data_IF_346156999620
#
_entry.id   IF_346156999620
#
_cell.length_a   1.000
_cell.length_b   1.000
_cell.length_c   1.000
_cell.angle_alpha   90.00
_cell.angle_beta   90.00
_cell.angle_gamma   90.00
#
_symmetry.space_group_name_H-M   'P 1'
#
loop_
_entity.id
_entity.type
_entity.pdbx_description
1 polymer ?
#
# COMPACT_ATOMS: atom_id res chain seq x y z
N UNK A 1 15.98 -10.97 -7.92
CA UNK A 1 15.20 -10.06 -8.72
C UNK A 1 14.73 -8.68 -8.33
N UNK A 2 13.64 -9.07 -7.56
CA UNK A 2 12.76 -7.83 -7.22
C UNK A 2 13.53 -7.19 -6.02
N UNK A 3 14.23 -7.73 -5.27
CA UNK A 3 15.22 -6.80 -4.02
C UNK A 3 16.57 -6.31 -4.56
N UNK A 4 16.86 -7.06 -5.84
CA UNK A 4 18.51 -6.19 -6.65
C UNK A 4 17.36 -5.52 -7.83
N UNK A 5 17.17 -4.45 -7.04
CA UNK A 5 16.91 -2.78 -8.11
C UNK A 5 18.16 -2.74 -9.00
N UNK A 6 18.83 -3.15 -9.45
CA UNK A 6 19.48 -3.10 -10.89
C UNK A 6 19.00 -4.01 -11.74
N UNK A 7 18.39 -5.26 -11.52
CA UNK A 7 17.69 -6.04 -12.35
C UNK A 7 16.16 -5.97 -12.63
N UNK A 8 15.90 -5.58 -13.92
CA UNK A 8 14.62 -4.81 -14.21
C UNK A 8 13.78 -5.92 -15.24
N UNK A 9 13.76 -6.94 -14.31
CA UNK A 9 12.64 -7.89 -14.85
C UNK A 9 11.26 -7.53 -13.78
N UNK A 10 10.23 -8.12 -14.57
CA UNK A 10 8.29 -7.97 -14.21
C UNK A 10 8.80 -9.22 -13.37
N UNK A 11 8.23 -8.59 -12.43
CA UNK A 11 7.71 -9.44 -11.20
C UNK A 11 5.97 -9.81 -11.06
N UNK A 12 5.72 -10.06 -9.85
CA UNK A 12 4.01 -9.80 -9.38
C UNK A 12 4.13 -9.23 -8.25
N UNK A 13 5.35 -8.61 -8.08
CA UNK A 13 5.52 -7.84 -6.53
C UNK A 13 5.20 -6.25 -6.59
N UNK A 14 4.50 -5.94 -5.71
CA UNK A 14 4.67 -4.53 -5.85
C UNK A 14 4.89 -4.32 -4.02
N UNK A 15 6.04 -3.29 -4.41
CA UNK A 15 6.86 -2.52 -2.99
C UNK A 15 6.02 -1.64 -2.35
N UNK A 16 5.82 -1.46 -1.26
CA UNK A 16 5.10 -0.58 -0.79
C UNK A 16 5.92 0.09 0.60
N UNK A 17 5.79 1.51 1.07
CA UNK A 17 6.42 1.85 2.17
C UNK A 17 5.91 2.18 3.54
N UNK A 18 5.90 2.09 4.72
CA UNK A 18 5.04 2.38 5.80
C UNK A 18 5.66 3.35 6.62
N UNK A 19 6.50 4.05 6.59
CA UNK A 19 7.25 5.28 6.63
C UNK A 19 7.53 6.78 5.62
N UNK A 20 7.02 7.62 6.19
CA UNK A 20 6.24 9.12 5.77
C UNK A 20 8.16 9.10 5.34
N UNK A 21 9.27 9.36 6.34
CA UNK A 21 10.66 9.89 5.97
C UNK A 21 11.11 8.80 4.87
N UNK A 22 10.76 7.41 4.87
CA UNK A 22 11.55 6.27 3.75
C UNK A 22 10.57 6.95 2.32
N UNK A 23 9.88 7.73 2.40
CA UNK A 23 8.45 8.05 0.94
C UNK A 23 9.21 8.96 1.05
N UNK A 24 9.98 9.95 1.27
CA UNK A 24 10.58 11.26 1.32
C UNK A 24 11.76 10.92 -0.07
N UNK A 25 12.63 10.53 1.06
CA UNK A 25 14.24 9.63 0.80
C UNK A 25 13.78 8.80 -0.66
N UNK A 26 12.84 8.50 -1.02
CA UNK A 26 13.07 7.46 -2.03
C UNK A 26 12.45 8.46 -2.74
N UNK A 27 11.62 9.60 -2.99
CA UNK A 27 11.02 10.12 -4.05
C UNK A 27 11.98 11.96 -4.56
N UNK A 28 13.10 11.89 -3.53
CA UNK A 28 14.66 12.54 -3.50
C UNK A 28 15.27 11.90 -4.38
N UNK A 29 15.51 10.41 -3.73
CA UNK A 29 16.33 9.85 -5.03
C UNK A 29 15.91 9.74 -6.71
N UNK A 30 14.83 9.78 -6.37
CA UNK A 30 13.75 9.64 -8.12
C UNK A 30 14.10 10.87 -8.53
N UNK A 31 13.26 11.94 -7.67
CA UNK A 31 13.65 13.57 -9.04
C UNK A 31 15.23 14.00 -9.53
N UNK A 32 16.52 13.24 -8.63
CA UNK A 32 17.89 13.57 -9.23
C UNK A 32 17.97 12.68 -10.50
N UNK A 33 16.69 11.69 -10.97
CA UNK A 33 16.80 10.93 -12.12
C UNK A 33 16.29 11.69 -12.94
N UNK A 34 17.12 12.75 -13.71
CA UNK A 34 16.40 13.44 -15.26
C UNK A 34 15.28 12.97 -16.58
N UNK A 35 15.19 11.87 -16.22
CA UNK A 35 14.02 11.11 -17.55
C UNK A 35 13.18 10.44 -16.08
N UNK A 36 12.54 10.78 -15.16
CA UNK A 36 11.46 10.22 -14.96
C UNK A 36 10.84 11.31 -14.56
N UNK A 37 9.08 11.31 -15.24
CA UNK A 37 8.68 12.78 -15.12
C UNK A 37 7.24 13.10 -13.61
N UNK A 38 6.75 13.54 -13.89
CA UNK A 38 5.77 13.45 -12.51
C UNK A 38 5.39 12.47 -11.77
N UNK A 39 5.74 12.94 -10.14
CA UNK A 39 5.95 11.44 -9.58
C UNK A 39 4.41 11.77 -8.50
N UNK A 40 4.00 10.67 -8.27
CA UNK A 40 2.69 10.44 -7.43
C UNK A 40 2.89 9.64 -6.72
N UNK A 41 2.36 9.89 -5.24
CA UNK A 41 2.15 9.21 -3.93
C UNK A 41 1.05 8.25 -4.32
N UNK A 42 0.41 6.96 -4.22
CA UNK A 42 -0.62 6.01 -3.90
C UNK A 42 -0.75 5.50 -2.72
N UNK A 43 -1.92 5.76 -1.58
CA UNK A 43 -1.81 5.23 -0.49
C UNK A 43 -2.94 4.48 -0.43
N UNK A 44 -2.79 3.12 0.63
CA UNK A 44 -3.14 2.13 0.21
C UNK A 44 -3.60 1.90 1.71
N UNK A 45 -5.16 0.95 1.80
CA UNK A 45 -5.67 0.58 3.21
C UNK A 45 -4.90 -1.04 3.42
N UNK A 46 -4.12 -1.51 3.93
CA UNK A 46 -3.80 -2.51 4.36
C UNK A 46 -4.46 -3.45 4.57
N UNK A 47 -5.45 -3.06 5.75
CA UNK A 47 -6.43 -3.78 6.54
C UNK A 47 -7.34 -4.43 4.87
N UNK A 48 -7.83 -3.38 4.27
CA UNK A 48 -9.02 -4.11 3.17
C UNK A 48 -8.07 -5.20 2.89
N UNK A 49 -6.98 -5.59 2.40
CA UNK A 49 -5.77 -6.29 1.49
C UNK A 49 -6.28 -7.53 2.97
N UNK A 50 -6.13 -7.70 4.00
CA UNK A 50 -5.96 -8.63 4.98
C UNK A 50 -7.18 -9.27 5.52
N UNK A 51 -8.43 -8.18 5.21
CA UNK A 51 -10.18 -9.01 4.88
C UNK A 51 -10.22 -9.53 4.07
N UNK A 52 -9.52 -9.15 2.88
CA UNK A 52 -9.83 -10.29 1.44
C UNK A 52 -8.68 -11.54 1.71
N UNK A 53 -8.37 -11.68 2.68
CA UNK A 53 -7.43 -12.72 2.86
C UNK A 53 -6.25 -12.82 1.78
N UNK A 54 -5.70 -12.01 1.36
CA UNK A 54 -4.55 -11.28 0.56
C UNK A 54 -3.10 -11.12 1.83
N UNK A 55 -2.05 -11.60 0.95
CA UNK A 55 -0.86 -11.24 2.45
C UNK A 55 -0.29 -10.59 1.57
N UNK A 56 0.21 -9.84 2.59
CA UNK A 56 1.37 -8.98 2.61
C UNK A 56 2.59 -9.32 3.78
N UNK A 57 3.74 -8.88 3.13
CA UNK A 57 4.71 -9.47 3.62
C UNK A 57 6.22 -8.71 3.85
N UNK A 58 6.65 -8.47 4.82
CA UNK A 58 7.96 -7.97 5.59
C UNK A 58 9.03 -8.07 4.83
N UNK A 59 9.57 -7.65 4.12
CA UNK A 59 10.63 -7.60 2.86
C UNK A 59 11.83 -8.12 4.25
N UNK A 60 11.91 -7.21 5.43
CA UNK A 60 13.25 -7.74 6.32
C UNK A 60 12.92 -8.55 6.94
N UNK A 61 11.79 -9.38 7.23
CA UNK A 61 11.63 -10.70 8.15
C UNK A 61 11.38 -12.03 7.09
N UNK A 62 11.14 -11.64 5.59
CA UNK A 62 11.20 -12.36 5.15
C UNK A 62 12.66 -12.82 4.66
N UNK A 63 13.41 -12.11 4.25
CA UNK A 63 14.92 -12.41 4.26
C UNK A 63 15.89 -12.69 4.96
N UNK A 64 15.34 -12.56 6.43
CA UNK A 64 15.70 -12.78 7.63
C UNK A 64 15.56 -14.81 7.86
N UNK A 65 13.98 -14.76 7.48
CA UNK A 65 13.29 -16.21 7.74
C UNK A 65 13.82 -17.30 6.51
N UNK A 66 14.49 -16.78 5.43
CA UNK A 66 14.74 -17.07 3.99
C UNK A 66 16.08 -17.20 4.07
N UNK A 67 16.85 -17.20 5.02
CA UNK A 67 18.38 -16.21 5.00
C UNK A 67 19.04 -15.72 3.86
N UNK A 68 18.08 -14.98 2.71
CA UNK A 68 17.87 -14.35 1.41
C UNK A 68 19.48 -13.20 1.70
N UNK A 69 20.24 -13.06 0.92
CA UNK A 69 21.36 -12.67 1.08
C UNK A 69 21.01 -11.43 0.46
N UNK A 70 21.72 -10.02 1.44
CA UNK A 70 21.29 -7.95 0.67
C UNK A 70 22.27 -8.34 -0.30
N UNK A 71 21.77 -7.93 -1.52
CA UNK A 71 22.47 -7.62 -3.19
C UNK A 71 22.80 -6.22 -2.62
N UNK A 72 22.77 -5.42 -1.64
CA UNK A 72 23.58 -4.33 -1.65
C UNK A 72 24.42 -4.09 -0.28
N UNK A 73 24.65 -5.75 0.48
CA UNK A 73 25.15 -5.65 1.52
C UNK A 73 25.58 -4.07 2.88
N UNK A 74 24.33 -3.56 2.24
CA UNK A 74 24.03 -2.52 3.53
C UNK A 74 22.91 -3.00 5.36
N UNK A 75 23.52 -3.96 5.56
CA UNK A 75 22.44 -4.79 6.58
C UNK A 75 20.95 -4.57 6.68
N UNK A 76 20.73 -4.81 5.53
CA UNK A 76 18.98 -4.70 5.11
C UNK A 76 18.59 -2.76 4.99
N UNK A 77 19.44 -1.94 5.19
CA UNK A 77 18.68 -1.06 5.51
C UNK A 77 18.11 0.07 3.90
N UNK A 78 18.22 -0.51 3.27
CA UNK A 78 17.63 -0.74 2.26
C UNK A 78 16.06 -0.74 2.19
N UNK A 79 15.55 -1.99 2.61
CA UNK A 79 14.36 -2.58 3.16
C UNK A 79 13.76 -2.24 3.93
N UNK A 80 14.38 -1.62 5.12
CA UNK A 80 13.56 -1.14 6.33
C UNK A 80 12.46 -0.39 5.89
N UNK A 81 11.10 -0.62 6.33
CA UNK A 81 9.71 -0.15 6.82
C UNK A 81 9.27 -0.63 4.89
N UNK A 82 10.06 -1.83 4.16
CA UNK A 82 9.60 -2.30 2.68
C UNK A 82 8.32 -3.29 2.78
N UNK A 83 7.52 -3.29 2.13
CA UNK A 83 6.24 -4.27 2.67
C UNK A 83 6.24 -4.69 0.61
N UNK A 84 5.75 -5.74 0.29
CA UNK A 84 5.36 -6.12 -0.86
C UNK A 84 3.97 -6.91 -0.71
N UNK A 85 3.15 -6.32 -1.70
CA UNK A 85 2.20 -6.91 -2.12
C UNK A 85 1.81 -8.21 -3.16
N UNK A 86 0.95 -9.41 -3.64
CA UNK A 86 1.12 -9.77 -4.33
C UNK A 86 -0.41 -10.15 -5.03
N UNK A 87 -0.97 -9.99 -6.22
CA UNK A 87 -0.10 -9.64 -7.72
C UNK A 87 -0.65 -8.24 -8.10
N UNK A 88 -2.44 -7.84 -7.54
CA UNK A 88 -2.73 -6.67 -7.47
C UNK A 88 -3.40 -5.67 -6.78
N UNK A 89 -3.28 -4.31 -7.01
CA UNK A 89 -3.77 -3.54 -5.82
C UNK A 89 -5.30 -3.20 -5.96
N UNK A 90 -6.47 -3.68 -5.29
CA UNK A 90 -7.67 -3.19 -5.45
C UNK A 90 -7.80 -1.88 -5.34
N UNK A 91 -9.03 -1.62 -6.40
CA UNK A 91 -9.16 -0.01 -6.24
C UNK A 91 -10.00 0.37 -4.73
N UNK A 92 -10.55 -0.77 -4.63
CA UNK A 92 -11.06 -0.52 -2.86
C UNK A 92 -9.87 -0.40 -1.70
N UNK A 93 -8.79 -0.89 -2.03
CA UNK A 93 -7.26 -0.63 -1.16
C UNK A 93 -7.22 0.80 -1.39
N UNK A 94 -7.35 1.39 -2.60
CA UNK A 94 -6.86 2.63 -2.65
C UNK A 94 -7.80 3.95 -2.12
N UNK A 95 -6.89 4.46 -0.88
CA UNK A 95 -7.39 5.82 -0.44
C UNK A 95 -7.15 6.96 -0.98
N UNK A 96 -5.99 7.02 -2.30
CA UNK A 96 -5.99 8.13 -2.81
C UNK A 96 -4.65 8.26 -3.56
N UNK A 97 -4.59 9.24 -4.77
CA UNK A 97 -2.97 9.76 -5.49
C UNK A 97 -2.98 10.93 -4.92
N UNK A 98 -1.92 11.15 -5.19
CA UNK A 98 -1.39 12.83 -5.01
C UNK A 98 -0.16 12.75 -5.68
N UNK A 99 0.03 14.00 -6.59
CA UNK A 99 1.24 14.66 -7.28
C UNK A 99 2.13 14.75 -5.92
N UNK A 100 3.11 14.17 -6.14
CA UNK A 100 4.39 14.71 -5.43
C UNK A 100 4.69 15.79 -4.96
N UNK A 101 4.91 16.68 -5.75
CA UNK A 101 5.74 17.92 -5.69
C UNK A 101 4.45 19.08 -5.56
N UNK A 102 3.43 18.54 -5.33
CA UNK A 102 1.87 19.24 -4.60
C UNK A 102 2.17 19.13 -3.39
N UNK A 103 1.94 17.56 -3.21
CA UNK A 103 1.85 16.91 -1.72
C UNK A 103 2.63 17.54 -0.93
N UNK A 104 4.29 17.33 -1.41
CA UNK A 104 5.57 17.57 -0.86
C UNK A 104 6.12 19.08 -0.33
N UNK A 105 4.56 20.02 -0.99
CA UNK A 105 4.54 21.49 -0.55
C UNK A 105 4.27 21.77 0.71
N UNK A 106 3.73 21.04 1.18
CA UNK A 106 3.26 20.88 2.72
C UNK A 106 4.46 19.67 3.41
N UNK A 107 5.02 20.26 4.19
CA UNK A 107 5.71 20.24 5.46
C UNK A 107 5.24 19.23 6.44
N UNK A 108 4.05 19.26 6.73
CA UNK A 108 3.05 18.14 7.61
C UNK A 108 2.01 17.12 6.63
N UNK A 109 2.27 17.42 5.82
CA UNK A 109 1.70 15.97 4.25
C UNK A 109 0.73 15.32 4.94
N UNK A 110 1.89 14.48 6.16
CA UNK A 110 1.51 12.89 6.04
C UNK A 110 0.30 13.41 7.47
N UNK A 111 0.15 13.96 8.21
CA UNK A 111 -0.14 14.45 9.05
C UNK A 111 -1.52 14.77 8.68
N UNK A 112 -1.30 16.20 7.68
CA UNK A 112 -2.49 16.84 7.81
C UNK A 112 -3.05 16.27 6.15
N UNK A 113 -2.73 15.92 5.68
CA UNK A 113 -3.19 15.62 4.24
C UNK A 113 -3.65 13.78 4.25
N UNK A 114 -2.36 13.19 4.74
CA UNK A 114 -2.48 11.48 4.61
C UNK A 114 -3.41 11.40 5.38
N UNK A 115 -3.39 11.14 6.23
CA UNK A 115 -3.74 10.91 7.93
C UNK A 115 -5.24 11.17 7.75
N UNK A 116 -6.01 12.20 7.69
CA UNK A 116 -7.15 12.12 7.41
C UNK A 116 -8.09 11.88 6.58
N UNK A 117 -7.20 11.20 5.50
CA UNK A 117 -7.93 10.82 3.66
C UNK A 117 -7.98 9.59 4.30
N UNK A 118 -6.93 8.90 4.90
CA UNK A 118 -7.28 7.54 5.56
C UNK A 118 -8.47 7.41 6.52
N UNK A 119 -8.43 7.88 7.47
CA UNK A 119 -9.16 8.01 8.32
C UNK A 119 -10.92 8.42 8.53
N UNK A 120 -10.92 9.49 6.88
CA UNK A 120 -12.25 9.87 6.20
C UNK A 120 -12.67 7.81 5.19
N UNK A 121 -11.91 7.59 4.68
CA UNK A 121 -11.61 6.11 3.70
C UNK A 121 -12.42 5.14 4.46
N UNK A 122 -11.91 4.80 5.78
CA UNK A 122 -11.89 4.36 6.96
C UNK A 122 -13.10 3.88 7.39
N UNK A 123 -13.71 5.62 7.84
CA UNK A 123 -15.17 5.70 8.32
C UNK A 123 -16.00 5.16 7.31
N UNK A 124 -15.70 5.59 5.61
CA UNK A 124 -16.87 5.34 4.79
C UNK A 124 -17.21 3.87 4.84
N UNK A 125 -16.00 3.14 4.67
CA UNK A 125 -15.69 1.76 4.43
C UNK A 125 -16.78 1.06 5.47
N UNK A 126 -16.39 1.28 6.94
CA UNK A 126 -17.30 1.08 8.19
C UNK A 126 -18.67 1.54 8.30
N UNK A 127 -18.89 2.30 7.39
CA UNK A 127 -20.43 2.67 7.62
C UNK A 127 -21.20 1.78 6.25
N UNK A 128 -20.19 1.81 5.11
CA UNK A 128 -20.83 0.36 4.05
C UNK A 128 -20.47 -0.65 4.35
N UNK A 129 -20.28 -1.02 5.39
CA UNK A 129 -20.31 -2.26 5.68
C UNK A 129 -21.56 -2.61 6.28
N UNK A 130 -21.83 -1.27 6.80
CA UNK A 130 -23.26 -1.70 8.14
C UNK A 130 -24.53 -1.65 7.27
N UNK A 131 -23.97 -1.19 5.77
CA UNK A 131 -25.66 -0.83 4.74
C UNK A 131 -25.73 -2.03 4.13
N UNK A 132 -24.52 -2.99 3.94
CA UNK A 132 -24.31 -4.25 3.25
C UNK A 132 -24.94 -5.31 4.41
N UNK A 133 -24.54 -5.38 5.02
CA UNK A 133 -25.10 -6.08 6.82
C UNK A 133 -26.77 -6.54 6.77
N UNK A 134 -27.50 -5.06 5.81
CA UNK A 134 -29.00 -5.44 6.36
C UNK A 134 -29.10 -6.21 4.63
N UNK A 135 -29.01 -7.17 4.29
CA UNK A 135 -29.43 -8.35 3.58
C UNK A 135 -30.61 -8.80 4.48
N UNK A 136 -31.46 -8.04 3.77
CA UNK A 136 -33.02 -8.55 4.66
C UNK A 136 -33.08 -9.90 4.55
N UNK A 137 -32.75 -10.87 5.71
CA UNK A 137 -33.14 -12.35 5.40
C UNK A 137 -34.56 -12.71 5.43
N UNK A 138 -35.48 -11.45 5.64
CA UNK A 138 -36.97 -11.74 5.11
C UNK A 138 -37.66 -11.87 3.84
N UNK A 139 -36.73 -11.87 2.74
CA UNK A 139 -36.85 -11.72 1.49
C UNK A 139 -36.92 -13.04 1.12
N UNK A 140 -35.80 -13.82 1.97
CA UNK A 140 -35.27 -15.14 1.07
C UNK A 140 -36.22 -16.34 1.99
N UNK A 141 -36.96 -15.78 3.39
CA UNK A 141 -38.06 -16.47 3.81
C UNK A 141 -39.13 -16.54 3.06
N UNK A 142 -39.75 -15.44 2.43
CA UNK A 142 -40.55 -15.24 1.85
C UNK A 142 -40.51 -16.07 0.34
N UNK A 143 -39.31 -16.56 -0.27
CA UNK A 143 -39.78 -17.62 -1.52
C UNK A 143 -39.16 -18.87 -1.18
N UNK A 144 -39.67 -19.54 -0.32
CA UNK A 144 -39.30 -21.07 0.04
C UNK A 144 -40.81 -21.16 0.20
N UNK A 145 -41.29 -22.81 -0.77
CA UNK A 145 -42.07 -22.94 -1.43
C UNK A 145 -42.70 -23.96 -0.11
N UNK A 146 -43.09 -24.32 0.60
CA UNK A 146 -43.80 -25.06 1.62
C UNK A 146 -43.78 -26.42 1.10
#
# INVERSE_FOLDING_TARGET
>A
THLDHRIWTSTPYISFKNSPKAIEDLAFQRSGRSKRGAQYLTVIDPATRLMNGLPILDVTAEMEHYSIQDPYQRLNLYYLHSYICLWEVGKDEVIGHWEWDELASNEDWYEEIIIPAFIKFRKAKTSGSARASTFDMSEIMESLPG
#
